data_IF_064907726762
#
_entry.id   IF_064907726762
#
_cell.length_a   1.000
_cell.length_b   1.000
_cell.length_c   1.000
_cell.angle_alpha   90.00
_cell.angle_beta   90.00
_cell.angle_gamma   90.00
#
_symmetry.space_group_name_H-M   'P 1'
#
loop_
_entity.id
_entity.type
_entity.pdbx_description
1 polymer ?
#
# COMPACT_ATOMS: atom_id res chain seq x y z
N UNK A 1 -17.46 -31.69 2.06
CA UNK A 1 -17.15 -30.64 3.08
C UNK A 1 -15.89 -30.60 1.90
N UNK A 2 -15.15 -29.47 1.82
CA UNK A 2 -13.65 -29.03 0.88
C UNK A 2 -13.07 -29.78 2.37
N UNK A 3 -12.06 -30.39 1.92
CA UNK A 3 -11.01 -30.62 3.18
C UNK A 3 -10.30 -29.43 3.08
N UNK A 4 -9.67 -28.44 4.39
CA UNK A 4 -9.55 -26.98 4.37
C UNK A 4 -7.89 -27.65 5.54
N UNK A 5 -6.96 -27.06 5.12
CA UNK A 5 -5.62 -27.30 5.87
C UNK A 5 -4.83 -25.74 6.82
N UNK A 6 -4.25 -26.06 7.70
CA UNK A 6 -3.84 -24.59 7.80
C UNK A 6 -2.51 -24.81 7.39
N UNK A 7 -1.27 -23.30 7.56
CA UNK A 7 -0.50 -23.23 7.79
C UNK A 7 0.04 -23.35 9.52
N UNK A 8 0.61 -23.88 9.75
CA UNK A 8 0.99 -23.73 11.13
C UNK A 8 2.86 -23.46 11.29
N UNK A 9 3.05 -22.78 11.90
CA UNK A 9 4.49 -22.39 12.48
C UNK A 9 4.79 -22.55 13.80
N UNK A 10 5.56 -23.53 14.14
CA UNK A 10 6.17 -24.10 15.33
C UNK A 10 7.18 -22.93 15.71
N UNK A 11 6.95 -22.32 16.88
CA UNK A 11 7.86 -21.30 17.49
C UNK A 11 9.16 -21.48 18.16
N UNK A 12 9.12 -22.79 18.67
CA UNK A 12 10.60 -23.66 18.98
C UNK A 12 11.59 -23.62 18.19
N UNK A 13 10.75 -24.79 16.58
CA UNK A 13 11.75 -24.84 15.97
C UNK A 13 11.32 -23.95 14.77
N UNK A 14 11.14 -22.98 14.78
CA UNK A 14 11.01 -21.86 13.31
C UNK A 14 10.93 -22.30 12.67
N UNK A 15 10.39 -23.52 11.90
CA UNK A 15 9.94 -23.97 10.65
C UNK A 15 8.38 -23.63 10.73
N UNK A 16 8.02 -24.05 9.36
CA UNK A 16 6.15 -23.81 9.01
C UNK A 16 6.16 -24.78 8.20
N UNK A 17 4.56 -25.68 8.52
CA UNK A 17 4.59 -27.00 8.45
C UNK A 17 2.92 -26.59 7.64
N UNK A 18 2.37 -27.63 6.98
CA UNK A 18 1.20 -27.40 6.27
C UNK A 18 0.13 -29.11 7.16
N UNK A 19 -0.93 -28.57 7.56
CA UNK A 19 -1.13 -29.66 8.43
C UNK A 19 -3.02 -29.78 8.27
N UNK A 20 -3.62 -30.65 7.99
CA UNK A 20 -5.26 -30.95 7.77
C UNK A 20 -5.59 -30.21 9.52
N UNK A 21 -7.28 -29.49 9.11
CA UNK A 21 -7.52 -29.12 10.48
C UNK A 21 -7.92 -29.99 11.71
N UNK A 22 -8.10 -31.63 10.88
CA UNK A 22 -8.22 -32.54 11.86
C UNK A 22 -7.34 -32.49 12.93
N UNK A 23 -5.87 -32.13 12.87
CA UNK A 23 -4.84 -32.34 13.51
C UNK A 23 -4.55 -30.93 14.13
N UNK A 24 -5.83 -29.95 14.77
CA UNK A 24 -5.44 -29.26 15.76
C UNK A 24 -6.26 -29.18 16.41
N UNK A 25 -6.41 -29.19 17.69
CA UNK A 25 -7.10 -29.26 19.12
C UNK A 25 -8.14 -28.04 19.34
N UNK A 26 -9.76 -28.09 19.18
CA UNK A 26 -10.19 -27.12 19.41
C UNK A 26 -10.60 -26.11 18.43
N UNK A 27 -10.99 -24.98 18.25
CA UNK A 27 -11.33 -24.01 17.64
C UNK A 27 -9.90 -23.63 16.94
N UNK A 28 -9.76 -23.40 15.29
CA UNK A 28 -8.90 -22.98 14.58
C UNK A 28 -9.26 -21.90 13.89
N UNK A 29 -8.56 -20.51 15.15
CA UNK A 29 -8.62 -18.92 14.81
C UNK A 29 -6.59 -18.86 14.54
N UNK A 30 -6.88 -17.87 13.21
CA UNK A 30 -5.62 -17.34 12.64
C UNK A 30 -4.52 -16.32 13.53
N UNK A 31 -3.36 -16.29 13.70
CA UNK A 31 -3.12 -15.24 14.64
C UNK A 31 -2.40 -16.27 16.14
N UNK A 32 -3.79 -17.16 16.47
CA UNK A 32 -3.58 -18.50 18.06
C UNK A 32 -2.42 -19.05 17.50
N UNK A 33 -2.21 -19.10 18.95
CA UNK A 33 -1.29 -20.67 19.04
C UNK A 33 -1.59 -21.85 19.94
N UNK A 34 -1.67 -23.10 19.28
CA UNK A 34 -2.71 -23.81 19.65
C UNK A 34 -1.76 -25.11 19.79
N UNK A 35 -2.56 -26.15 20.25
CA UNK A 35 -2.10 -27.62 20.10
C UNK A 35 -2.46 -28.11 18.77
N UNK A 36 -1.48 -28.92 18.00
CA UNK A 36 -1.63 -29.70 16.72
C UNK A 36 -1.05 -30.49 17.02
N UNK A 37 -1.21 -31.92 16.04
CA UNK A 37 -0.58 -32.83 16.41
C UNK A 37 0.26 -33.09 14.80
N UNK A 38 1.63 -33.33 15.20
CA UNK A 38 2.34 -33.33 13.57
C UNK A 38 3.07 -34.92 14.25
N UNK A 39 3.68 -35.73 13.01
CA UNK A 39 4.20 -37.13 13.65
C UNK A 39 3.40 -37.71 14.62
N UNK A 40 2.69 -37.60 14.59
CA UNK A 40 1.49 -38.72 15.84
C UNK A 40 2.39 -37.76 17.53
N UNK A 41 2.72 -36.33 17.25
CA UNK A 41 2.70 -35.87 18.84
C UNK A 41 2.46 -34.72 19.15
N UNK A 42 1.98 -33.80 19.99
CA UNK A 42 1.23 -32.68 20.03
C UNK A 42 2.49 -31.99 20.28
N UNK A 43 2.44 -30.57 19.83
CA UNK A 43 3.45 -29.14 19.66
C UNK A 43 2.33 -28.15 19.61
N UNK A 44 3.43 -26.66 20.61
CA UNK A 44 2.39 -26.08 20.29
C UNK A 44 2.84 -25.16 19.29
N UNK A 45 1.37 -24.68 18.47
CA UNK A 45 2.40 -23.77 16.82
C UNK A 45 1.35 -22.18 16.94
N UNK A 46 1.40 -21.82 16.53
CA UNK A 46 0.76 -20.64 15.87
C UNK A 46 0.27 -20.89 14.31
N UNK A 47 -1.33 -20.27 14.45
CA UNK A 47 -2.05 -20.79 13.17
C UNK A 47 -1.79 -19.99 12.10
N UNK A 48 -1.03 -19.69 10.59
CA UNK A 48 -1.09 -18.49 9.92
C UNK A 48 -1.67 -18.38 8.90
N UNK A 49 -2.51 -19.76 8.55
CA UNK A 49 -3.23 -19.26 7.54
C UNK A 49 -4.27 -20.77 7.41
N UNK A 50 -5.12 -20.51 6.83
CA UNK A 50 -6.21 -21.59 7.03
C UNK A 50 -7.27 -21.15 5.59
N UNK A 51 -6.79 -22.71 4.75
CA UNK A 51 -7.20 -22.55 3.49
C UNK A 51 -7.16 -23.70 2.59
N UNK A 52 -7.94 -23.91 1.66
CA UNK A 52 -7.58 -25.33 1.05
C UNK A 52 -6.03 -25.39 0.21
N UNK A 53 -5.79 -26.66 0.34
CA UNK A 53 -4.30 -27.32 0.29
C UNK A 53 -3.55 -27.02 -0.66
N UNK A 54 -3.82 -26.07 -1.72
CA UNK A 54 -3.01 -25.95 -2.91
C UNK A 54 -2.65 -24.35 -2.66
N UNK A 55 -3.76 -23.88 -1.79
CA UNK A 55 -2.98 -22.32 -1.50
C UNK A 55 -2.15 -22.36 -0.13
N UNK A 56 -2.42 -23.25 0.37
CA UNK A 56 -0.98 -23.46 1.81
C UNK A 56 -0.05 -23.89 1.16
N UNK A 57 -0.29 -24.74 0.26
CA UNK A 57 1.40 -24.92 -0.30
C UNK A 57 2.41 -23.80 -1.34
N UNK A 58 1.37 -22.94 -1.41
CA UNK A 58 2.21 -21.76 -2.22
C UNK A 58 2.46 -20.92 -1.30
N UNK A 59 1.80 -20.34 -0.03
CA UNK A 59 2.00 -19.63 0.49
C UNK A 59 2.43 -20.14 2.15
N UNK A 60 2.91 -20.97 2.25
CA UNK A 60 3.86 -21.66 3.46
C UNK A 60 5.46 -21.53 3.26
N UNK A 61 5.53 -21.06 2.07
CA UNK A 61 6.72 -20.20 1.90
C UNK A 61 7.18 -18.92 1.74
N UNK A 62 6.41 -17.99 2.19
CA UNK A 62 6.18 -16.92 2.44
C UNK A 62 6.30 -16.82 3.82
N UNK A 63 5.96 -17.59 4.44
CA UNK A 63 5.93 -17.45 6.00
C UNK A 63 7.46 -16.97 6.64
N UNK A 64 7.40 -16.08 6.74
CA UNK A 64 8.53 -15.25 7.67
C UNK A 64 9.17 -15.89 8.73
N UNK A 65 9.96 -15.55 9.52
CA UNK A 65 10.54 -16.05 10.34
C UNK A 65 10.22 -15.50 11.91
N UNK A 66 9.05 -15.09 11.73
CA UNK A 66 8.46 -14.52 13.10
C UNK A 66 7.25 -15.36 12.82
N UNK A 67 6.63 -16.26 11.91
CA UNK A 67 5.20 -16.90 11.56
C UNK A 67 4.20 -15.86 11.32
N UNK A 68 4.52 -14.77 10.52
CA UNK A 68 3.49 -14.14 10.15
C UNK A 68 3.54 -14.09 8.24
N UNK A 69 2.42 -14.52 7.99
CA UNK A 69 2.28 -14.12 6.45
C UNK A 69 2.55 -12.82 5.81
N UNK A 70 3.36 -12.11 5.18
CA UNK A 70 3.10 -11.10 4.80
C UNK A 70 1.88 -10.54 3.81
N UNK A 71 0.76 -9.67 4.09
CA UNK A 71 -0.37 -9.23 3.59
C UNK A 71 -0.18 -9.78 1.69
N UNK A 72 -0.59 -9.99 1.11
CA UNK A 72 -0.86 -10.29 -0.58
C UNK A 72 -0.44 -9.03 -0.65
N UNK A 73 1.18 -8.86 -1.45
CA UNK A 73 1.55 -7.80 -2.32
C UNK A 73 0.18 -8.00 -3.48
N UNK A 74 -0.42 -6.73 -3.75
CA UNK A 74 -1.08 -7.01 -4.91
C UNK A 74 -0.14 -7.06 -6.35
N UNK A 75 -0.04 -8.57 -6.56
CA UNK A 75 0.61 -8.89 -7.99
C UNK A 75 -0.53 -8.52 -9.04
N UNK A 76 -0.04 -7.65 -9.88
CA UNK A 76 -0.66 -7.15 -11.15
C UNK A 76 -0.57 -8.31 -12.15
N UNK A 77 -1.18 -9.35 -11.87
CA UNK A 77 -1.06 -10.84 -12.40
C UNK A 77 -1.35 -10.69 -13.75
N UNK A 78 -0.23 -10.52 -14.45
CA UNK A 78 -0.19 -10.85 -15.64
C UNK A 78 -1.79 -11.71 -16.43
N UNK A 79 -1.99 -11.03 -17.47
CA UNK A 79 -3.46 -11.82 -18.19
C UNK A 79 -2.89 -13.42 -18.41
N UNK A 80 -3.05 -14.43 -17.80
CA UNK A 80 -2.96 -15.75 -18.65
C UNK A 80 -4.68 -15.89 -18.82
N UNK A 81 -5.06 -15.85 -19.92
CA UNK A 81 -6.34 -16.47 -20.31
C UNK A 81 -7.31 -17.67 -19.37
N UNK A 82 -8.01 -17.09 -18.78
CA UNK A 82 -8.87 -17.85 -17.92
C UNK A 82 -9.85 -18.17 -19.27
N UNK A 83 -9.85 -19.70 -19.85
CA UNK A 83 -10.62 -20.36 -20.19
C UNK A 83 -11.81 -20.21 -19.23
N UNK A 84 -12.46 -19.62 -19.48
CA UNK A 84 -14.42 -19.48 -19.48
C UNK A 84 -14.71 -21.07 -18.76
N UNK A 85 -15.14 -21.38 -17.45
CA UNK A 85 -16.34 -22.28 -17.48
C UNK A 85 -17.55 -22.02 -18.31
N UNK A 86 -17.59 -22.86 -19.52
CA UNK A 86 -19.56 -22.60 -19.61
C UNK A 86 -20.26 -22.64 -18.65
N UNK A 87 -20.99 -21.80 -18.19
CA UNK A 87 -21.77 -22.14 -16.98
C UNK A 87 -22.84 -22.50 -17.58
N UNK A 88 -23.11 -23.71 -17.53
CA UNK A 88 -24.89 -24.59 -17.73
C UNK A 88 -25.44 -23.76 -16.85
N UNK A 89 -26.91 -23.30 -16.93
CA UNK A 89 -27.60 -22.45 -16.22
C UNK A 89 -28.30 -24.29 -15.30
N UNK A 90 -27.65 -24.07 -14.25
CA UNK A 90 -29.20 -24.57 -13.21
C UNK A 90 -28.81 -24.34 -11.64
N UNK A 91 -30.14 -24.08 -11.49
CA UNK A 91 -30.87 -22.91 -10.49
C UNK A 91 -30.27 -23.64 -9.06
N UNK A 92 -29.63 -22.89 -8.26
CA UNK A 92 -29.74 -22.94 -6.79
C UNK A 92 -28.94 -21.75 -6.74
N UNK A 93 -29.83 -20.51 -6.33
CA UNK A 93 -28.91 -19.28 -5.70
C UNK A 93 -28.72 -19.45 -4.06
N UNK A 94 -27.55 -19.69 -3.72
CA UNK A 94 -26.97 -20.21 -2.70
C UNK A 94 -26.69 -18.41 -1.82
N UNK A 95 -26.90 -18.36 -1.06
CA UNK A 95 -27.08 -17.01 0.12
C UNK A 95 -25.60 -16.02 0.23
N UNK A 96 -24.78 -17.11 -0.30
CA UNK A 96 -23.04 -16.69 -0.85
C UNK A 96 -23.23 -15.40 -1.38
N UNK A 97 -24.18 -15.37 -3.13
CA UNK A 97 -24.03 -14.51 -4.25
C UNK A 97 -24.75 -13.44 -3.46
N UNK A 98 -25.91 -13.16 -2.49
CA UNK A 98 -26.38 -11.92 -2.05
C UNK A 98 -25.00 -10.85 -1.55
N UNK A 99 -23.92 -11.68 -0.50
CA UNK A 99 -23.19 -10.89 -0.03
C UNK A 99 -21.92 -10.37 -0.97
N UNK A 100 -21.51 -10.93 -1.97
CA UNK A 100 -20.35 -10.94 -3.12
C UNK A 100 -21.26 -9.64 -3.62
N UNK A 101 -22.31 -9.70 -4.14
CA UNK A 101 -23.58 -8.38 -4.75
C UNK A 101 -23.35 -7.33 -4.01
N UNK A 102 -23.69 -7.45 -2.68
CA UNK A 102 -23.46 -6.23 -1.51
C UNK A 102 -22.46 -5.05 -1.45
N UNK A 103 -21.08 -6.57 -1.33
CA UNK A 103 -19.90 -5.80 -1.02
C UNK A 103 -19.50 -5.07 -2.79
N UNK A 104 -20.13 -5.84 -3.84
CA UNK A 104 -19.74 -4.91 -5.29
C UNK A 104 -20.50 -4.08 -5.25
N UNK A 105 -21.96 -3.62 -5.15
CA UNK A 105 -22.65 -2.43 -5.03
C UNK A 105 -21.86 -1.41 -4.30
N UNK A 106 -21.16 -1.97 -3.01
CA UNK A 106 -20.89 -0.74 -1.83
C UNK A 106 -19.58 -0.25 -2.39
N UNK A 107 -18.99 -1.32 -3.27
CA UNK A 107 -17.44 -0.72 -3.49
C UNK A 107 -17.90 0.35 -4.71
N UNK A 108 -18.69 -0.15 -6.09
CA UNK A 108 -19.41 0.68 -6.67
C UNK A 108 -19.58 2.17 -6.15
N UNK A 109 -20.54 2.14 -5.28
CA UNK A 109 -20.90 3.49 -5.14
C UNK A 109 -19.90 4.02 -3.92
N UNK A 110 -19.08 3.94 -3.49
CA UNK A 110 -17.79 4.16 -2.76
C UNK A 110 -16.49 5.15 -3.64
N UNK A 111 -16.04 4.16 -4.59
CA UNK A 111 -15.52 4.29 -5.56
C UNK A 111 -16.20 5.67 -6.61
N UNK A 112 -17.25 5.52 -6.87
CA UNK A 112 -18.15 6.56 -7.53
C UNK A 112 -18.31 7.81 -6.46
N UNK A 113 -18.35 8.07 -5.44
CA UNK A 113 -18.65 9.35 -4.47
C UNK A 113 -16.85 9.51 -4.68
N UNK A 114 -15.80 8.99 -4.55
CA UNK A 114 -14.58 8.99 -4.36
C UNK A 114 -13.79 9.85 -5.75
N UNK A 115 -14.25 9.68 -6.87
CA UNK A 115 -14.21 9.57 -8.24
C UNK A 115 -14.56 10.67 -8.43
N UNK A 116 -16.03 10.98 -7.63
CA UNK A 116 -16.34 12.49 -8.29
C UNK A 116 -15.43 13.35 -7.43
N UNK A 117 -15.27 13.19 -5.70
CA UNK A 117 -14.50 14.01 -5.70
C UNK A 117 -12.94 14.66 -6.16
N UNK A 118 -12.01 13.53 -6.30
CA UNK A 118 -11.18 13.22 -7.41
C UNK A 118 -11.64 14.18 -8.04
N UNK A 119 -12.51 14.03 -9.26
CA UNK A 119 -12.42 14.75 -10.47
C UNK A 119 -12.93 16.18 -10.57
N UNK A 120 -13.89 16.71 -9.42
CA UNK A 120 -13.65 18.15 -8.56
C UNK A 120 -12.65 18.79 -8.56
N UNK A 121 -11.61 18.06 -7.48
CA UNK A 121 -10.20 18.59 -7.17
C UNK A 121 -9.25 18.66 -8.16
N UNK A 122 -9.60 17.97 -9.32
CA UNK A 122 -8.41 17.90 -10.35
C UNK A 122 -9.05 19.35 -11.46
N UNK A 123 -10.34 19.50 -11.14
CA UNK A 123 -11.20 20.44 -12.11
C UNK A 123 -10.85 21.80 -11.27
N UNK A 124 -10.42 22.04 -9.50
CA UNK A 124 -10.12 22.82 -9.26
C UNK A 124 -8.58 23.27 -9.61
N UNK A 125 -8.09 22.56 -9.45
CA UNK A 125 -6.32 22.52 -9.86
C UNK A 125 -6.41 22.82 -10.97
N UNK A 126 -6.89 22.29 -12.06
CA UNK A 126 -6.61 22.74 -13.62
C UNK A 126 -6.99 24.45 -13.63
N UNK A 127 -8.05 25.15 -12.58
CA UNK A 127 -8.15 26.43 -12.47
C UNK A 127 -7.15 26.98 -12.03
N UNK A 128 -5.94 26.15 -11.01
CA UNK A 128 -4.92 27.02 -9.64
C UNK A 128 -3.74 26.89 -10.60
N UNK A 129 -3.56 25.75 -11.64
CA UNK A 129 -2.19 25.61 -12.56
C UNK A 129 -1.88 27.43 -13.39
N UNK A 130 -1.01 28.11 -13.21
CA UNK A 130 -0.77 28.91 -13.59
C UNK A 130 -0.60 28.76 -14.86
N UNK A 131 -1.33 29.31 -15.52
CA UNK A 131 -1.05 29.49 -17.67
C UNK A 131 0.16 29.77 -17.92
N UNK A 132 0.77 28.80 -19.23
CA UNK A 132 1.86 28.82 -19.76
C UNK A 132 2.32 30.66 -20.01
N UNK A 133 1.27 31.53 -20.30
CA UNK A 133 1.16 32.53 -20.11
C UNK A 133 1.89 33.21 -18.82
N UNK A 134 1.28 33.38 -17.61
CA UNK A 134 1.79 33.66 -16.30
C UNK A 134 2.77 33.15 -16.04
N UNK A 135 3.27 32.23 -16.21
CA UNK A 135 4.53 31.44 -16.49
C UNK A 135 6.12 32.47 -16.73
N UNK A 136 5.18 33.10 -18.36
CA UNK A 136 5.93 33.76 -19.05
C UNK A 136 6.35 35.15 -18.38
N UNK A 137 4.99 35.67 -18.03
CA UNK A 137 5.35 37.36 -16.98
C UNK A 137 6.04 37.14 -15.83
N UNK A 138 5.93 36.19 -15.26
CA UNK A 138 6.50 36.06 -13.94
C UNK A 138 8.45 35.78 -14.38
N UNK A 139 8.92 35.30 -15.26
CA UNK A 139 10.07 34.84 -15.96
C UNK A 139 10.25 36.11 -16.37
N UNK A 140 9.64 36.53 -17.08
CA UNK A 140 10.12 38.34 -17.86
C UNK A 140 10.21 39.60 -16.71
N UNK A 141 9.29 38.95 -15.80
CA UNK A 141 9.47 39.90 -14.39
C UNK A 141 10.48 39.61 -13.24
N UNK A 142 10.99 38.93 -13.41
CA UNK A 142 12.26 38.41 -12.82
C UNK A 142 13.28 38.64 -13.24
N UNK A 143 13.38 38.84 -14.79
CA UNK A 143 14.74 38.92 -15.76
C UNK A 143 14.84 40.50 -15.56
N UNK A 144 13.81 41.05 -15.68
CA UNK A 144 13.93 42.57 -14.96
C UNK A 144 14.40 43.01 -14.02
N UNK A 145 14.11 42.19 -12.76
CA UNK A 145 14.40 43.13 -11.62
C UNK A 145 15.61 41.93 -11.54
N UNK A 146 16.23 41.10 -11.98
CA UNK A 146 17.49 40.85 -12.34
C UNK A 146 18.66 41.63 -12.90
N UNK A 147 18.31 42.46 -14.21
CA UNK A 147 18.65 43.26 -14.69
C UNK A 147 18.77 44.57 -14.10
N UNK A 148 18.27 45.11 -12.90
CA UNK A 148 18.24 46.14 -12.11
C UNK A 148 19.45 46.02 -10.94
N UNK A 149 18.95 44.54 -10.30
CA UNK A 149 20.33 44.04 -9.33
C UNK A 149 21.21 44.34 -10.20
N UNK A 150 21.66 43.81 -11.00
CA UNK A 150 22.63 44.00 -11.52
C UNK A 150 23.42 45.19 -12.04
N UNK A 151 22.54 46.19 -11.68
CA UNK A 151 23.33 47.81 -11.96
C UNK A 151 23.67 48.09 -10.47
N UNK A 152 22.77 47.90 -9.71
CA UNK A 152 22.82 48.14 -7.71
C UNK A 152 24.12 47.69 -7.26
N UNK A 153 24.73 46.37 -7.60
CA UNK A 153 25.59 45.27 -7.10
C UNK A 153 26.90 46.11 -7.00
N UNK A 154 26.98 46.52 -8.21
CA UNK A 154 28.28 47.37 -8.51
C UNK A 154 28.74 48.95 -7.77
N UNK A 155 27.88 49.50 -7.42
CA UNK A 155 27.57 50.32 -6.67
C UNK A 155 27.36 50.30 -5.46
N UNK A 156 26.48 49.34 -4.73
CA UNK A 156 26.76 48.95 -3.44
C UNK A 156 28.15 48.49 -2.84
N UNK A 157 28.76 47.53 -3.66
CA UNK A 157 30.37 47.44 -3.68
C UNK A 157 31.12 48.39 -3.54
N UNK A 158 30.89 49.94 -4.46
CA UNK A 158 31.79 51.04 -4.35
C UNK A 158 31.34 51.97 -2.90
N UNK A 159 30.07 51.80 -2.76
CA UNK A 159 29.74 51.74 -1.28
C UNK A 159 30.60 51.74 0.12
N UNK A 160 30.19 50.33 -0.17
CA UNK A 160 30.85 49.67 0.80
C UNK A 160 32.49 49.71 0.96
N UNK A 161 33.24 49.66 -0.46
CA UNK A 161 34.92 49.72 -0.04
C UNK A 161 34.67 51.44 0.26
N UNK A 162 33.99 52.46 0.73
CA UNK A 162 34.23 53.90 0.52
C UNK A 162 33.49 53.59 2.16
N UNK A 163 33.49 52.57 2.71
CA UNK A 163 33.31 52.17 4.37
C UNK A 163 34.33 52.74 5.21
N UNK A 164 34.62 53.77 5.74
CA UNK A 164 36.28 53.62 6.68
C UNK A 164 35.84 52.00 7.76
N UNK A 165 37.19 51.59 7.82
CA UNK A 165 37.56 50.34 8.39
C UNK A 165 37.09 50.43 9.92
N UNK A 166 36.63 51.56 10.68
CA UNK A 166 36.66 52.12 11.88
C UNK A 166 35.70 51.72 12.86
N UNK A 167 34.62 51.40 12.03
CA UNK A 167 33.13 51.51 12.79
C UNK A 167 33.04 49.93 13.94
N UNK A 168 33.95 48.82 13.96
CA UNK A 168 33.70 47.79 14.05
C UNK A 168 34.28 47.42 15.81
N UNK A 169 35.08 48.36 16.05
CA UNK A 169 35.71 47.99 17.42
C UNK A 169 35.56 49.15 18.36
N UNK A 170 34.43 49.28 19.36
CA UNK A 170 34.68 50.02 20.71
C UNK A 170 33.29 49.35 21.26
N UNK A 171 32.79 48.35 21.96
CA UNK A 171 32.63 47.94 22.81
C UNK A 171 33.22 47.12 23.65
N UNK A 172 33.93 48.14 24.71
CA UNK A 172 33.94 47.34 25.52
C UNK A 172 33.21 48.71 26.87
#
# INVERSE_FOLDING_TARGET
MAERFAIVYFLRAKNADILPLSSIHGDCAVGETRRVTWHDKAYSAKIVFVGPKKVCERKVKDVSVNGELPPPVFDIEDRHEVETPRISADSTLSLWNIADIHVALFFQAHNEKRSMEIMERLRLLELSVPTKASIREVRDAQERTDKEVAKIVPLLGLVLRRLPEGAAKKGV
#
